data_IF_731581572962
#
_entry.id   IF_731581572962
#
_cell.length_a   1.000
_cell.length_b   1.000
_cell.length_c   1.000
_cell.angle_alpha   90.00
_cell.angle_beta   90.00
_cell.angle_gamma   90.00
#
_symmetry.space_group_name_H-M   'P 1'
#
loop_
_entity.id
_entity.type
_entity.pdbx_description
1 polymer ?
#
# COMPACT_ATOMS: atom_id res chain seq x y z
N UNK A 1 -3.57 -16.46 1.64
CA UNK A 1 -3.11 -17.45 0.45
C UNK A 1 -1.44 -17.27 0.70
N UNK A 2 -0.74 -19.31 1.02
CA UNK A 2 0.88 -18.99 0.95
C UNK A 2 1.19 -19.47 -0.33
N UNK A 3 2.05 -18.75 -0.78
CA UNK A 3 3.06 -19.58 -2.10
C UNK A 3 2.99 -20.88 -2.16
N UNK A 4 3.94 -21.27 -0.80
CA UNK A 4 4.36 -22.23 -0.65
C UNK A 4 3.80 -23.73 -1.15
N UNK A 5 2.28 -23.47 -0.69
CA UNK A 5 1.25 -24.59 -1.00
C UNK A 5 0.57 -24.68 -2.45
N UNK A 6 0.98 -23.51 -3.22
CA UNK A 6 0.15 -23.47 -4.86
C UNK A 6 1.19 -23.49 -5.85
N UNK A 7 2.87 -22.82 -5.50
CA UNK A 7 3.51 -22.39 -6.12
C UNK A 7 4.76 -23.90 -6.43
N UNK A 8 4.95 -24.20 -8.03
CA UNK A 8 5.96 -25.11 -8.33
C UNK A 8 7.34 -25.23 -7.84
N UNK A 9 8.04 -25.96 -7.67
CA UNK A 9 9.67 -25.88 -7.18
C UNK A 9 10.38 -24.71 -7.81
N UNK A 10 10.13 -24.46 -9.07
CA UNK A 10 10.90 -23.55 -10.04
C UNK A 10 10.21 -21.99 -9.17
N UNK A 11 9.08 -22.31 -9.10
CA UNK A 11 8.50 -20.57 -8.60
C UNK A 11 8.82 -20.06 -6.95
N UNK A 12 8.98 -21.26 -6.57
CA UNK A 12 9.45 -21.78 -5.06
C UNK A 12 10.76 -21.13 -4.61
N UNK A 13 11.40 -21.94 -5.48
CA UNK A 13 13.35 -21.27 -5.39
C UNK A 13 13.48 -19.91 -5.64
N UNK A 14 12.79 -19.48 -6.49
CA UNK A 14 12.17 -17.56 -6.87
C UNK A 14 11.97 -17.00 -5.92
N UNK A 15 10.75 -16.91 -5.39
CA UNK A 15 10.12 -16.33 -4.28
C UNK A 15 11.00 -16.89 -2.58
N UNK A 16 11.63 -18.09 -2.76
CA UNK A 16 12.62 -17.79 -1.13
C UNK A 16 13.72 -17.04 -1.68
N UNK A 17 14.22 -17.26 -2.90
CA UNK A 17 15.23 -16.00 -3.03
C UNK A 17 14.54 -14.71 -2.67
N UNK A 18 14.01 -14.08 -3.06
CA UNK A 18 13.21 -12.81 -3.28
C UNK A 18 12.90 -12.94 -1.06
N UNK A 19 12.46 -13.75 -0.53
CA UNK A 19 12.09 -13.55 0.87
C UNK A 19 13.29 -13.29 2.00
N UNK A 20 14.70 -14.72 1.35
CA UNK A 20 15.62 -15.02 2.15
C UNK A 20 16.83 -14.49 1.94
N UNK A 21 17.19 -13.96 0.44
CA UNK A 21 18.67 -13.67 0.31
C UNK A 21 17.95 -12.27 -0.17
N UNK A 22 17.34 -11.94 -0.85
CA UNK A 22 16.68 -10.47 -1.16
C UNK A 22 16.19 -9.16 -0.04
N UNK A 23 15.85 -10.07 1.13
CA UNK A 23 14.76 -9.63 2.56
C UNK A 23 13.65 -8.92 1.78
N UNK A 24 13.32 -9.22 0.75
CA UNK A 24 11.86 -8.65 0.57
C UNK A 24 10.83 -9.56 1.77
N UNK A 25 9.79 -8.47 2.16
CA UNK A 25 8.68 -9.24 2.59
C UNK A 25 7.80 -10.33 2.65
N UNK A 26 7.67 -11.08 2.96
CA UNK A 26 7.02 -12.48 2.56
C UNK A 26 5.41 -11.73 1.94
N UNK A 27 4.49 -10.88 2.22
CA UNK A 27 3.67 -10.44 1.42
C UNK A 27 4.26 -9.53 -0.14
N UNK A 28 5.45 -8.80 -0.39
CA UNK A 28 5.94 -8.76 -1.56
C UNK A 28 6.13 -10.36 -2.60
N UNK A 29 7.13 -11.10 -1.64
CA UNK A 29 6.97 -12.10 -2.26
C UNK A 29 5.78 -13.05 -2.92
N UNK A 30 4.42 -13.22 -2.03
CA UNK A 30 3.27 -13.58 -2.47
C UNK A 30 2.55 -12.75 -3.54
N UNK A 31 2.63 -11.25 -3.40
CA UNK A 31 2.43 -10.52 -4.65
C UNK A 31 3.07 -10.47 -5.90
N UNK A 32 4.53 -11.33 -5.84
CA UNK A 32 5.00 -11.71 -7.32
C UNK A 32 4.63 -13.00 -7.55
N UNK A 33 4.19 -14.21 -6.62
CA UNK A 33 3.56 -14.97 -6.75
C UNK A 33 2.22 -15.26 -7.57
N UNK A 34 1.41 -13.98 -7.54
CA UNK A 34 -0.10 -13.48 -7.45
C UNK A 34 0.18 -13.35 -9.08
N UNK A 35 1.20 -12.29 -9.65
CA UNK A 35 1.35 -12.13 -10.86
C UNK A 35 1.68 -12.97 -11.71
N UNK A 36 3.20 -14.14 -11.45
CA UNK A 36 3.93 -14.93 -12.03
C UNK A 36 2.05 -16.20 -12.62
N UNK A 37 1.27 -16.93 -11.24
CA UNK A 37 0.10 -17.37 -11.39
C UNK A 37 -0.45 -17.21 -12.53
N UNK A 38 -1.01 -15.83 -12.68
CA UNK A 38 -1.45 -15.10 -13.56
C UNK A 38 -0.89 -14.68 -15.03
N UNK A 39 0.07 -14.99 -15.18
CA UNK A 39 0.91 -15.24 -16.25
C UNK A 39 1.15 -16.66 -16.63
N UNK A 40 1.67 -17.35 -16.28
CA UNK A 40 1.74 -19.18 -16.24
C UNK A 40 0.04 -19.46 -16.47
N UNK A 41 -1.23 -19.20 -15.97
CA UNK A 41 -1.95 -19.58 -16.23
C UNK A 41 -2.88 -19.37 -17.73
N UNK A 42 -2.42 -18.03 -18.42
CA UNK A 42 -2.37 -17.50 -19.37
C UNK A 42 -1.13 -18.17 -21.06
N UNK A 43 -0.38 -18.48 -19.97
CA UNK A 43 1.11 -19.14 -21.26
C UNK A 43 0.32 -21.14 -21.12
N UNK A 44 -0.16 -21.59 -20.23
CA UNK A 44 -0.23 -22.77 -20.37
C UNK A 44 -1.53 -23.19 -21.38
N UNK A 45 -2.82 -22.01 -20.90
CA UNK A 45 -3.88 -21.97 -22.10
C UNK A 45 -3.34 -21.76 -23.87
N UNK A 46 -2.33 -20.78 -23.33
CA UNK A 46 -2.03 -20.21 -25.30
C UNK A 46 -0.82 -21.32 -25.62
N UNK A 47 -0.63 -22.05 -25.05
CA UNK A 47 0.50 -23.19 -25.01
C UNK A 47 -0.20 -24.56 -25.39
N UNK A 48 -1.68 -24.53 -25.65
CA UNK A 48 -2.67 -25.86 -25.35
C UNK A 48 -2.43 -26.83 -24.15
N UNK A 49 -1.58 -26.34 -23.17
CA UNK A 49 -1.17 -27.61 -22.14
C UNK A 49 -2.40 -27.77 -21.06
N UNK A 50 -4.04 -27.23 -21.40
CA UNK A 50 -5.36 -26.89 -20.90
C UNK A 50 -6.16 -27.12 -21.25
N UNK A 51 -7.50 -27.56 -21.40
CA UNK A 51 -8.92 -27.49 -22.32
C UNK A 51 -9.23 -26.28 -22.41
N UNK A 52 -9.49 -25.76 -23.50
CA UNK A 52 -9.92 -24.31 -23.52
C UNK A 52 -11.14 -23.97 -23.12
N UNK A 53 -12.37 -24.99 -22.68
CA UNK A 53 -12.94 -24.74 -21.56
C UNK A 53 -12.91 -24.46 -20.22
N UNK A 54 -11.76 -24.49 -19.60
CA UNK A 54 -11.08 -24.82 -18.37
C UNK A 54 -11.23 -23.46 -17.72
N UNK A 55 -11.22 -22.79 -16.40
CA UNK A 55 -11.57 -21.83 -15.80
C UNK A 55 -9.89 -21.10 -15.53
N UNK A 56 -10.31 -19.97 -16.28
CA UNK A 56 -8.52 -19.08 -16.42
C UNK A 56 -8.05 -19.41 -14.69
N UNK A 57 -9.29 -18.90 -14.01
CA UNK A 57 -8.92 -18.55 -12.58
C UNK A 57 -8.60 -20.12 -11.81
N UNK A 58 -8.93 -21.11 -12.29
CA UNK A 58 -8.35 -22.77 -12.01
C UNK A 58 -7.60 -23.09 -11.89
N UNK A 59 -6.95 -22.61 -13.15
CA UNK A 59 -5.75 -23.48 -13.67
C UNK A 59 -4.47 -23.36 -12.51
N UNK A 60 -4.01 -24.67 -12.38
CA UNK A 60 -3.11 -25.33 -11.71
C UNK A 60 -1.76 -24.55 -12.16
N UNK A 61 -0.53 -24.29 -10.61
CA UNK A 61 0.50 -23.52 -11.30
C UNK A 61 1.33 -24.75 -10.53
N UNK A 62 1.26 -25.05 -9.72
CA UNK A 62 2.40 -26.00 -8.75
C UNK A 62 3.20 -27.43 -9.83
N UNK A 63 2.94 -27.31 -11.38
CA UNK A 63 3.20 -28.44 -12.67
C UNK A 63 4.59 -27.28 -13.22
N UNK A 64 4.54 -25.68 -12.72
CA UNK A 64 5.22 -25.00 -13.54
C UNK A 64 6.58 -25.22 -13.81
N UNK A 65 7.01 -26.30 -14.95
CA UNK A 65 8.58 -26.58 -15.25
C UNK A 65 9.46 -25.43 -15.56
N UNK A 66 10.79 -26.13 -15.95
CA UNK A 66 11.82 -25.08 -16.55
C UNK A 66 11.54 -25.23 -17.97
N UNK A 67 11.12 -26.08 -18.46
CA UNK A 67 10.74 -26.72 -20.18
C UNK A 67 9.58 -25.45 -20.31
N UNK A 68 8.58 -25.45 -19.85
CA UNK A 68 7.25 -24.76 -19.64
C UNK A 68 8.08 -23.14 -19.96
N UNK A 69 8.70 -22.73 -18.91
CA UNK A 69 9.54 -21.52 -18.87
C UNK A 69 10.22 -20.96 -20.18
N UNK A 70 11.44 -22.02 -20.34
CA UNK A 70 12.02 -21.91 -21.20
C UNK A 70 11.44 -21.81 -22.59
N UNK A 71 9.96 -21.88 -22.90
CA UNK A 71 9.52 -22.35 -24.42
C UNK A 71 8.48 -21.26 -23.93
N UNK A 72 8.86 -20.05 -23.33
CA UNK A 72 7.88 -18.54 -23.52
C UNK A 72 8.92 -17.82 -23.97
N UNK A 73 8.01 -16.81 -25.39
CA UNK A 73 8.90 -15.83 -25.99
C UNK A 73 8.14 -14.79 -25.42
N UNK A 74 9.14 -13.39 -26.57
CA UNK A 74 8.48 -11.97 -26.39
C UNK A 74 7.26 -12.16 -26.58
N UNK A 75 6.78 -12.95 -28.11
CA UNK A 75 5.47 -12.44 -28.44
C UNK A 75 4.37 -12.79 -27.31
N UNK A 76 4.68 -13.96 -26.80
CA UNK A 76 3.51 -14.40 -25.61
C UNK A 76 3.41 -13.87 -24.39
N UNK A 77 4.33 -12.98 -23.85
CA UNK A 77 4.50 -11.85 -23.13
C UNK A 77 3.36 -10.55 -23.76
N UNK A 78 3.62 -10.06 -24.92
CA UNK A 78 2.88 -9.44 -25.21
C UNK A 78 1.62 -10.04 -25.33
N UNK A 79 0.88 -10.85 -26.43
CA UNK A 79 -0.08 -11.73 -25.95
C UNK A 79 -0.87 -11.54 -24.93
N UNK A 80 0.17 -11.81 -23.90
CA UNK A 80 -1.06 -11.65 -22.36
C UNK A 80 -1.18 -10.13 -22.10
N UNK A 81 -0.25 -9.41 -22.00
CA UNK A 81 -0.39 -7.61 -21.68
C UNK A 81 -1.53 -7.99 -22.68
N UNK A 82 -1.84 -7.89 -23.99
CA UNK A 82 -2.95 -7.79 -24.78
C UNK A 82 -4.33 -8.11 -23.84
N UNK A 83 -4.12 -9.58 -23.66
CA UNK A 83 -5.30 -10.12 -23.14
C UNK A 83 -5.78 -8.98 -21.79
N UNK A 84 -4.59 -8.77 -21.25
CA UNK A 84 -4.78 -8.15 -19.71
C UNK A 84 -5.41 -6.61 -20.17
N UNK A 85 -5.36 -6.11 -21.30
CA UNK A 85 -5.36 -4.84 -21.19
C UNK A 85 -6.95 -5.00 -21.98
N UNK A 86 -7.37 -6.01 -22.62
CA UNK A 86 -8.57 -5.77 -22.94
C UNK A 86 -9.61 -6.82 -22.87
N UNK A 87 -9.30 -8.21 -22.32
CA UNK A 87 -10.32 -8.97 -22.00
C UNK A 87 -10.29 -9.80 -20.47
N UNK A 88 -9.65 -9.53 -20.30
CA UNK A 88 -9.75 -9.45 -18.25
C UNK A 88 -10.29 -8.78 -17.63
N UNK A 89 -11.40 -9.26 -17.18
CA UNK A 89 -12.84 -8.74 -16.72
C UNK A 89 -12.04 -7.97 -14.85
N UNK A 90 -12.28 -7.19 -15.31
CA UNK A 90 -11.66 -6.48 -13.94
C UNK A 90 -12.77 -7.18 -12.17
N UNK A 91 -11.97 -7.56 -11.49
CA UNK A 91 -12.67 -7.93 -10.32
C UNK A 91 -13.42 -6.83 -9.17
N UNK A 92 -14.79 -6.01 -9.60
CA UNK A 92 -14.81 -5.61 -8.82
C UNK A 92 -16.40 -5.94 -8.90
N UNK A 93 -16.91 -5.36 -7.16
CA UNK A 93 -18.29 -5.38 -6.59
C UNK A 93 -19.03 -4.57 -7.18
N UNK A 94 -18.97 -4.18 -8.49
CA UNK A 94 -20.18 -3.11 -9.25
C UNK A 94 -20.18 -3.81 -10.20
N UNK A 95 -21.73 -3.63 -10.67
CA UNK A 95 -22.15 -4.11 -11.64
C UNK A 95 -22.13 -4.17 -12.92
N UNK A 96 -21.50 -2.71 -13.16
CA UNK A 96 -20.29 -2.37 -14.42
C UNK A 96 -19.03 -3.56 -14.42
N UNK A 97 -19.05 -4.72 -15.28
CA UNK A 97 -18.07 -5.01 -16.05
C UNK A 97 -17.05 -4.24 -16.18
N UNK A 98 -16.25 -3.59 -15.68
CA UNK A 98 -14.98 -2.90 -16.32
C UNK A 98 -13.87 -3.84 -17.11
N UNK A 99 -13.84 -4.08 -18.31
CA UNK A 99 -12.98 -4.71 -18.75
C UNK A 99 -11.48 -4.17 -18.60
N UNK A 100 -10.33 -4.92 -18.63
CA UNK A 100 -8.89 -4.32 -19.02
C UNK A 100 -8.32 -3.83 -18.27
N UNK A 101 -6.83 -4.36 -17.55
CA UNK A 101 -6.37 -3.62 -16.43
C UNK A 101 -5.54 -2.89 -16.54
N UNK A 102 -5.16 -1.85 -15.61
CA UNK A 102 -4.78 -0.85 -16.20
C UNK A 102 -2.88 -0.57 -15.95
N UNK A 103 -2.99 0.11 -16.89
CA UNK A 103 -0.96 0.04 -17.33
C UNK A 103 -0.43 -0.10 -15.71
N UNK A 104 -0.47 0.67 -15.03
CA UNK A 104 0.12 0.69 -13.64
C UNK A 104 -0.22 -1.01 -13.07
N UNK A 105 -1.36 -1.49 -13.60
CA UNK A 105 -1.18 -2.94 -12.71
C UNK A 105 -0.49 -3.87 -13.82
N UNK A 106 -0.29 -4.02 -15.35
CA UNK A 106 -0.10 -4.45 -16.23
C UNK A 106 1.63 -4.30 -16.31
N UNK A 107 2.47 -2.76 -15.59
CA UNK A 107 3.67 -2.91 -15.27
C UNK A 107 4.25 -3.20 -14.39
N UNK A 108 3.60 -3.45 -12.87
CA UNK A 108 4.15 -4.68 -11.81
C UNK A 108 3.94 -6.07 -12.09
N UNK A 109 2.93 -6.48 -13.20
CA UNK A 109 3.18 -7.88 -13.71
C UNK A 109 4.63 -8.49 -14.75
N UNK A 110 4.66 -7.29 -15.46
CA UNK A 110 5.86 -7.00 -16.29
C UNK A 110 7.18 -7.06 -15.25
N UNK A 111 7.09 -6.15 -13.82
CA UNK A 111 8.08 -6.24 -12.93
C UNK A 111 8.55 -7.47 -12.37
N UNK A 112 7.16 -8.20 -12.04
CA UNK A 112 7.21 -9.85 -11.59
C UNK A 112 8.13 -10.80 -12.78
N UNK A 113 7.64 -10.70 -13.81
CA UNK A 113 8.46 -11.57 -14.82
C UNK A 113 9.76 -11.68 -15.10
N UNK A 114 9.62 -9.88 -15.55
CA UNK A 114 11.45 -9.62 -15.59
C UNK A 114 12.02 -10.37 -14.29
N UNK A 115 11.72 -9.93 -13.23
CA UNK A 115 12.48 -10.56 -11.93
C UNK A 115 12.51 -12.18 -11.96
N UNK A 116 11.26 -12.95 -12.48
CA UNK A 116 11.58 -14.04 -12.51
C UNK A 116 12.72 -14.40 -13.55
N UNK A 117 12.75 -14.04 -14.84
CA UNK A 117 13.39 -14.51 -16.29
C UNK A 117 15.16 -13.62 -15.65
N UNK A 118 15.05 -12.46 -15.17
CA UNK A 118 16.23 -12.48 -14.20
C UNK A 118 16.85 -13.68 -13.53
N UNK A 119 16.06 -13.93 -12.77
CA UNK A 119 16.39 -15.01 -11.57
C UNK A 119 17.10 -16.14 -12.35
N UNK A 120 16.25 -16.78 -13.07
CA UNK A 120 16.46 -17.81 -14.30
C UNK A 120 17.99 -17.86 -14.67
N UNK A 121 18.30 -16.62 -15.33
CA UNK A 121 19.14 -16.59 -16.52
C UNK A 121 20.72 -15.91 -15.74
N UNK A 122 20.62 -15.14 -14.06
CA UNK A 122 21.17 -14.87 -13.61
C UNK A 122 22.02 -14.94 -12.33
N UNK A 123 21.02 -15.63 -11.43
CA UNK A 123 21.14 -16.10 -10.34
C UNK A 123 21.27 -17.80 -10.40
N UNK A 124 20.38 -18.56 -10.57
CA UNK A 124 19.92 -19.79 -10.90
C UNK A 124 20.70 -20.80 -11.78
N UNK A 125 21.17 -19.75 -13.22
CA UNK A 125 21.91 -20.22 -14.03
C UNK A 125 21.13 -21.39 -15.04
N UNK A 126 19.90 -21.63 -14.65
CA UNK A 126 18.76 -22.19 -15.25
C UNK A 126 18.81 -22.46 -16.62
N UNK A 127 18.87 -20.95 -17.19
CA UNK A 127 18.18 -20.39 -18.62
C UNK A 127 19.44 -19.89 -19.18
N UNK A 128 20.25 -19.79 -20.27
CA UNK A 128 21.23 -19.61 -20.72
C UNK A 128 20.97 -18.18 -21.41
N UNK A 129 19.66 -18.01 -22.47
CA UNK A 129 19.42 -16.62 -22.36
C UNK A 129 17.91 -16.07 -21.47
N UNK A 130 17.53 -14.86 -21.27
CA UNK A 130 16.35 -14.40 -21.22
C UNK A 130 15.54 -13.96 -22.39
N UNK A 131 14.24 -14.72 -22.25
CA UNK A 131 13.25 -14.62 -23.67
C UNK A 131 12.81 -13.11 -23.16
N UNK A 132 12.51 -12.54 -22.25
CA UNK A 132 12.01 -11.37 -22.38
C UNK A 132 13.11 -9.85 -21.64
N UNK A 133 14.21 -10.15 -22.04
CA UNK A 133 15.24 -9.15 -22.13
C UNK A 133 15.03 -7.55 -22.55
N UNK A 134 14.71 -8.01 -23.91
CA UNK A 134 14.06 -6.44 -24.33
C UNK A 134 12.33 -5.98 -24.15
N UNK A 135 11.82 -6.81 -22.76
CA UNK A 135 10.32 -6.31 -22.73
C UNK A 135 10.22 -4.99 -22.01
N UNK A 136 9.74 -4.25 -22.51
CA UNK A 136 9.32 -3.03 -21.54
C UNK A 136 7.62 -2.94 -21.03
N UNK A 137 8.20 -2.09 -19.83
CA UNK A 137 6.79 -2.02 -18.98
C UNK A 137 5.85 -0.74 -19.57
N UNK A 138 5.13 -1.08 -19.49
CA UNK A 138 3.64 -0.42 -20.37
C UNK A 138 3.92 0.74 -19.28
N UNK A 139 4.03 2.58 -19.64
CA UNK A 139 4.10 3.83 -19.43
C UNK A 139 2.88 3.92 -18.40
N UNK A 140 2.56 4.28 -17.38
CA UNK A 140 1.34 4.72 -16.82
C UNK A 140 1.19 6.29 -17.35
N UNK A 141 0.02 6.85 -17.43
CA UNK A 141 -0.21 8.10 -17.45
C UNK A 141 0.24 8.71 -16.38
N UNK A 142 0.76 9.90 -16.84
CA UNK A 142 0.77 10.61 -15.69
C UNK A 142 -0.41 11.23 -15.31
N UNK A 143 -1.13 11.10 -14.38
CA UNK A 143 -2.17 12.17 -13.76
C UNK A 143 -1.61 12.85 -12.92
N UNK A 144 -2.43 14.42 -12.60
CA UNK A 144 -1.73 15.14 -11.47
C UNK A 144 -2.72 14.70 -10.47
N UNK A 145 -1.66 14.48 -9.25
CA UNK A 145 -2.00 13.75 -8.12
C UNK A 145 -3.43 14.85 -7.34
N UNK A 146 -4.30 14.08 -7.15
CA UNK A 146 -5.10 14.37 -6.16
C UNK A 146 -5.31 14.48 -4.81
N UNK A 147 -5.64 15.71 -4.28
CA UNK A 147 -5.32 15.75 -2.77
C UNK A 147 -6.81 16.02 -2.22
N UNK A 148 -7.05 16.19 -1.52
CA UNK A 148 -8.36 17.02 -0.27
C UNK A 148 -7.87 18.78 -0.76
N UNK A 149 -8.78 19.27 -0.66
CA UNK A 149 -8.21 20.59 -0.05
C UNK A 149 -8.79 21.55 1.06
N UNK A 150 -8.20 22.04 1.62
CA UNK A 150 -8.21 22.36 3.30
C UNK A 150 -9.80 22.56 3.44
N UNK A 151 -10.67 23.08 2.48
CA UNK A 151 -12.08 22.75 2.75
C UNK A 151 -12.32 22.14 3.30
N UNK A 152 -12.28 20.92 2.04
CA UNK A 152 -12.54 19.74 1.96
C UNK A 152 -12.16 18.65 3.54
N UNK A 153 -11.24 19.17 3.71
CA UNK A 153 -10.33 19.00 5.08
C UNK A 153 -11.29 18.59 5.96
N UNK A 154 -11.37 20.10 6.21
CA UNK A 154 -12.57 20.21 7.12
C UNK A 154 -13.50 20.31 6.98
N UNK A 155 -14.36 20.40 6.54
CA UNK A 155 -15.98 19.05 5.95
C UNK A 155 -15.58 17.94 6.28
N UNK A 156 -15.12 17.09 5.72
CA UNK A 156 -14.59 15.46 6.32
C UNK A 156 -14.54 15.51 7.87
N UNK A 157 -13.52 16.12 8.59
CA UNK A 157 -13.38 16.27 9.80
C UNK A 157 -14.85 16.44 10.49
N UNK A 158 -15.74 17.90 10.32
CA UNK A 158 -16.53 18.30 11.30
C UNK A 158 -17.91 16.97 10.47
N UNK A 159 -17.93 16.74 9.60
CA UNK A 159 -19.08 15.16 9.32
C UNK A 159 -18.89 14.13 10.02
N UNK A 160 -17.86 13.79 10.85
CA UNK A 160 -17.86 13.00 11.50
C UNK A 160 -18.81 12.54 12.52
N UNK A 161 -19.78 11.67 12.64
CA UNK A 161 -20.49 11.53 13.64
C UNK A 161 -21.03 10.11 14.14
N UNK A 162 -21.71 10.21 15.15
CA UNK A 162 -21.86 8.75 15.85
C UNK A 162 -22.45 7.47 15.33
N UNK A 163 -22.13 6.44 15.38
CA UNK A 163 -21.41 6.06 16.36
C UNK A 163 -19.86 6.07 16.12
N UNK A 164 -19.06 5.72 17.15
CA UNK A 164 -17.64 5.85 17.17
C UNK A 164 -17.15 7.24 16.85
N UNK A 165 -17.72 8.44 17.15
CA UNK A 165 -17.08 10.06 16.89
C UNK A 165 -15.76 10.49 16.87
N UNK A 166 -15.61 10.20 18.03
CA UNK A 166 -14.27 9.97 18.61
C UNK A 166 -12.89 9.37 18.13
N UNK A 167 -13.35 8.10 17.59
CA UNK A 167 -12.48 7.18 17.65
C UNK A 167 -11.89 7.47 16.14
N UNK A 168 -13.08 7.73 15.14
CA UNK A 168 -13.03 8.08 13.69
C UNK A 168 -12.80 9.35 13.39
N UNK A 169 -13.07 10.23 14.31
CA UNK A 169 -11.92 11.67 14.26
C UNK A 169 -10.69 11.54 14.56
N UNK A 170 -10.34 10.97 15.34
CA UNK A 170 -8.93 10.77 16.03
C UNK A 170 -7.88 10.04 14.83
N UNK A 171 -8.57 8.79 13.45
CA UNK A 171 -8.68 8.28 12.78
C UNK A 171 -7.70 9.42 11.68
N UNK A 172 -8.65 9.97 11.51
CA UNK A 172 -8.68 11.38 10.06
C UNK A 172 -7.58 12.34 10.76
N UNK A 173 -7.97 13.01 11.90
CA UNK A 173 -6.91 13.82 12.31
C UNK A 173 -5.21 13.29 12.40
N UNK A 174 -5.00 12.12 12.74
CA UNK A 174 -3.64 11.68 12.61
C UNK A 174 -3.64 11.24 11.65
N UNK A 175 -4.63 10.99 10.26
CA UNK A 175 -3.92 10.92 8.65
C UNK A 175 -3.78 12.38 8.01
N UNK A 176 -4.55 13.33 8.34
CA UNK A 176 -4.43 14.51 7.66
C UNK A 176 -2.95 15.61 8.29
N UNK A 177 -2.72 15.32 9.37
CA UNK A 177 -2.04 16.00 10.15
C UNK A 177 -0.71 15.10 10.37
N UNK A 178 -0.24 13.65 10.58
CA UNK A 178 0.76 12.93 10.30
C UNK A 178 1.42 12.59 9.57
N UNK A 179 0.41 12.02 8.44
CA UNK A 179 0.38 11.87 6.84
C UNK A 179 0.80 9.87 6.90
N UNK A 180 0.27 9.40 8.15
CA UNK A 180 0.54 8.02 8.43
C UNK A 180 0.59 7.04 7.20
N UNK A 181 1.10 5.59 7.14
CA UNK A 181 0.59 5.09 6.17
C UNK A 181 -0.76 4.20 7.11
N UNK A 182 -1.34 3.55 6.81
CA UNK A 182 -2.58 2.92 6.81
C UNK A 182 -1.69 1.38 8.00
N UNK A 183 -1.08 1.26 7.91
CA UNK A 183 -0.68 -0.15 8.38
C UNK A 183 0.04 0.89 9.04
N UNK A 184 1.15 1.84 9.50
CA UNK A 184 1.56 2.12 10.72
C UNK A 184 0.28 2.72 11.78
N UNK A 185 -0.25 3.67 10.97
CA UNK A 185 -2.05 3.76 12.45
C UNK A 185 -2.55 2.74 12.80
N UNK A 186 -2.79 1.45 12.29
CA UNK A 186 -3.57 0.16 12.21
C UNK A 186 -2.20 -0.71 13.51
N UNK A 187 -1.04 -0.44 13.52
CA UNK A 187 -0.17 -0.83 14.18
C UNK A 187 0.44 0.06 16.01
N UNK A 188 -0.52 1.45 16.14
CA UNK A 188 -0.34 2.29 16.99
C UNK A 188 -0.41 1.36 18.06
N UNK A 189 0.16 1.68 19.20
CA UNK A 189 -0.32 1.10 20.32
C UNK A 189 -0.29 2.42 21.48
N UNK A 190 -0.66 2.10 22.71
CA UNK A 190 -1.02 3.23 23.36
C UNK A 190 0.51 3.39 24.11
N UNK A 191 1.13 3.00 24.13
CA UNK A 191 2.83 3.11 24.67
C UNK A 191 3.47 3.91 23.79
N UNK A 192 3.03 3.86 22.44
CA UNK A 192 4.00 4.51 21.17
C UNK A 192 3.61 6.43 21.27
N UNK A 193 2.88 5.88 22.32
CA UNK A 193 2.06 8.02 22.61
C UNK A 193 2.66 8.66 24.03
N UNK A 194 3.51 9.59 23.69
CA UNK A 194 4.55 10.49 25.07
C UNK A 194 4.38 11.71 24.93
N UNK A 195 3.50 12.31 25.94
CA UNK A 195 3.55 13.30 26.16
C UNK A 195 2.99 14.51 24.66
N UNK A 196 3.73 15.01 23.99
CA UNK A 196 3.65 15.61 22.22
C UNK A 196 4.17 14.67 21.16
N UNK A 197 4.63 13.62 21.10
CA UNK A 197 5.60 12.67 20.44
C UNK A 197 4.56 11.45 20.19
N UNK A 198 5.08 10.76 19.27
CA UNK A 198 3.91 9.12 18.76
C UNK A 198 5.55 8.62 17.94
N UNK A 199 5.74 7.14 18.62
CA UNK A 199 6.30 6.11 17.94
C UNK A 199 5.87 5.76 16.86
N UNK A 200 6.69 5.98 15.37
CA UNK A 200 5.55 4.83 14.59
C UNK A 200 6.58 3.83 13.92
N UNK A 201 6.56 2.78 13.58
CA UNK A 201 6.94 1.76 12.99
C UNK A 201 6.73 1.48 11.87
N UNK A 202 7.55 1.96 10.79
CA UNK A 202 7.79 1.92 8.87
C UNK A 202 7.60 0.36 8.91
N UNK A 203 8.07 0.35 7.51
CA UNK A 203 8.66 -0.87 6.73
C UNK A 203 9.89 -1.05 7.22
N UNK A 204 9.97 -2.53 7.39
CA UNK A 204 11.38 -3.06 7.71
C UNK A 204 11.90 -2.73 8.82
N UNK A 205 10.79 -2.17 9.89
CA UNK A 205 10.76 -2.29 11.28
C UNK A 205 11.66 -1.29 11.92
N UNK A 206 11.60 0.35 10.69
CA UNK A 206 11.69 1.48 11.14
C UNK A 206 11.49 2.27 11.31
N UNK A 207 12.01 2.61 12.87
CA UNK A 207 11.02 3.38 13.59
C UNK A 207 11.83 5.26 13.63
N UNK A 208 10.42 5.87 13.71
CA UNK A 208 10.64 7.17 13.60
C UNK A 208 9.56 8.19 14.76
N UNK A 209 10.03 8.69 15.47
CA UNK A 209 9.29 9.97 15.81
C UNK A 209 8.78 10.63 15.24
N UNK A 210 7.38 11.32 15.55
CA UNK A 210 6.38 12.13 14.96
C UNK A 210 6.33 13.21 16.07
N UNK A 211 6.13 14.82 15.96
CA UNK A 211 5.84 15.70 17.17
C UNK A 211 4.04 16.18 16.59
N UNK A 212 3.47 16.14 17.69
CA UNK A 212 2.14 15.81 17.76
C UNK A 212 1.75 17.44 18.08
N UNK A 213 1.03 18.18 16.69
CA UNK A 213 0.38 19.11 17.28
C UNK A 213 -0.99 19.04 18.02
N UNK A 214 -1.56 20.40 18.50
CA UNK A 214 -2.96 20.86 19.51
C UNK A 214 -3.80 20.16 19.04
N UNK A 215 -4.46 19.65 17.42
CA UNK A 215 -5.50 18.88 17.16
C UNK A 215 -5.33 17.47 17.58
N UNK A 216 -4.13 17.13 16.92
CA UNK A 216 -3.64 15.48 17.24
C UNK A 216 -3.80 15.04 18.66
N UNK A 217 -3.30 16.24 19.76
CA UNK A 217 -3.07 15.70 21.35
C UNK A 217 -4.76 15.98 21.53
N UNK A 218 -5.58 16.51 21.39
CA UNK A 218 -6.91 16.74 21.41
C UNK A 218 -7.55 15.45 21.11
N UNK A 219 -7.64 15.34 19.57
CA UNK A 219 -8.34 14.14 19.20
C UNK A 219 -7.74 12.89 19.70
N UNK A 220 -6.27 12.63 20.18
CA UNK A 220 -6.17 11.34 20.89
C UNK A 220 -7.05 11.45 22.34
N UNK A 221 -6.86 12.88 23.22
CA UNK A 221 -7.10 13.00 24.38
C UNK A 221 -8.62 12.41 24.30
N UNK A 222 -9.48 12.76 23.34
CA UNK A 222 -10.77 12.77 23.82
C UNK A 222 -11.09 11.17 23.15
N UNK A 223 -10.08 10.48 22.08
CA UNK A 223 -10.69 9.28 22.01
C UNK A 223 -9.93 8.29 23.10
N UNK A 224 -8.70 8.49 24.37
CA UNK A 224 -8.26 7.80 25.18
C UNK A 224 -9.41 7.88 26.20
N UNK A 225 -9.90 8.43 26.28
CA UNK A 225 -11.23 8.49 27.14
C UNK A 225 -12.41 7.47 26.87
N UNK A 226 -12.78 7.77 25.94
CA UNK A 226 -14.02 7.19 25.43
C UNK A 226 -13.36 5.60 25.01
N UNK A 227 -11.84 5.19 24.75
CA UNK A 227 -11.72 3.86 24.67
C UNK A 227 -11.57 3.01 26.17
N UNK A 228 -11.16 4.16 27.19
CA UNK A 228 -11.07 3.56 28.36
C UNK A 228 -12.45 2.70 28.81
N UNK A 229 -13.38 3.16 28.45
CA UNK A 229 -14.69 2.36 29.05
C UNK A 229 -14.84 1.56 28.20
N UNK A 230 -14.42 1.39 26.95
CA UNK A 230 -14.77 0.03 26.00
C UNK A 230 -13.67 -1.49 27.08
N UNK A 231 -14.24 -2.48 26.84
CA UNK A 231 -13.99 -3.67 26.66
C UNK A 231 -13.06 -3.74 25.71
N UNK A 232 -12.11 -4.66 25.95
CA UNK A 232 -10.69 -4.71 25.26
C UNK A 232 -9.90 -5.77 25.00
N UNK A 233 -9.64 -6.94 24.04
CA UNK A 233 -8.75 -8.08 24.12
C UNK A 233 -7.55 -7.76 23.82
N UNK A 234 -6.54 -6.73 23.61
CA UNK A 234 -5.41 -6.02 23.52
C UNK A 234 -5.11 -4.79 24.04
N UNK A 235 -5.34 -4.87 25.36
CA UNK A 235 -5.05 -3.72 26.08
C UNK A 235 -4.07 -2.40 25.78
N UNK A 236 -3.09 -2.44 24.86
CA UNK A 236 -2.18 -1.74 24.42
C UNK A 236 -2.24 -1.34 22.98
N UNK A 237 -3.88 -1.63 22.55
CA UNK A 237 -4.19 -1.53 20.98
C UNK A 237 -4.40 -0.05 21.23
N UNK A 238 -3.65 0.84 20.65
CA UNK A 238 -4.59 2.56 20.35
C UNK A 238 -6.23 1.91 19.59
N UNK A 239 -6.16 1.91 18.64
CA UNK A 239 -7.51 1.79 17.71
C UNK A 239 -8.31 0.51 18.11
N UNK A 240 -9.35 0.54 18.35
CA UNK A 240 -10.41 -0.38 18.63
C UNK A 240 -11.27 -0.55 17.64
N UNK A 241 -11.63 -2.44 17.27
CA UNK A 241 -12.72 -2.36 15.98
C UNK A 241 -13.99 -2.50 16.93
N UNK A 242 -14.86 -2.34 16.34
CA UNK A 242 -16.37 -2.87 17.09
C UNK A 242 -16.24 -3.80 18.29
N UNK A 243 -15.39 -4.85 17.29
CA UNK A 243 -15.48 -6.19 17.77
C UNK A 243 -14.31 -6.24 19.49
N UNK A 244 -14.48 -5.32 19.62
CA UNK A 244 -13.49 -4.58 20.95
C UNK A 244 -12.07 -5.61 21.04
N UNK A 245 -11.00 -5.73 19.32
CA UNK A 245 -9.86 -6.02 19.18
C UNK A 245 -9.22 -4.73 18.31
N UNK A 246 -7.74 -4.66 18.31
CA UNK A 246 -7.23 -4.11 17.62
C UNK A 246 -7.73 -4.04 15.94
N UNK A 247 -7.86 -2.77 15.71
CA UNK A 247 -8.14 -2.71 14.36
C UNK A 247 -7.19 -3.13 13.23
N UNK A 248 -7.95 -3.87 12.58
CA UNK A 248 -6.73 -4.67 11.35
C UNK A 248 -7.25 -3.21 10.20
N UNK A 249 -5.84 -3.23 9.19
CA UNK A 249 -5.93 -2.29 8.68
C UNK A 249 -6.68 -2.32 7.41
N UNK A 250 -8.01 -3.09 7.01
CA UNK A 250 -9.06 -3.09 6.41
C UNK A 250 -10.27 -3.08 7.18
N UNK A 251 -10.35 -2.81 8.71
CA UNK A 251 -10.72 -2.13 9.54
C UNK A 251 -10.73 -0.33 9.31
N UNK A 252 -10.04 0.14 9.68
CA UNK A 252 -9.34 1.36 9.04
C UNK A 252 -9.40 2.13 7.71
N UNK A 253 -9.28 1.37 7.03
CA UNK A 253 -9.93 1.79 5.44
C UNK A 253 -10.89 1.27 5.28
N UNK A 254 -12.35 0.69 5.87
CA UNK A 254 -13.44 0.95 5.74
C UNK A 254 -14.05 2.14 6.15
N UNK A 255 -13.06 2.37 7.47
CA UNK A 255 -13.55 3.66 8.24
C UNK A 255 -13.15 5.00 7.38
N UNK A 256 -12.40 5.15 6.72
CA UNK A 256 -11.61 5.99 6.07
C UNK A 256 -13.00 6.14 5.18
N UNK A 257 -12.86 5.11 4.49
CA UNK A 257 -13.69 5.34 3.19
C UNK A 257 -15.22 5.42 3.28
N UNK A 258 -15.90 4.81 4.46
CA UNK A 258 -17.34 5.24 5.28
C UNK A 258 -17.31 6.90 5.47
N UNK A 259 -16.30 7.57 6.13
CA UNK A 259 -16.25 8.78 6.80
C UNK A 259 -16.26 9.43 5.40
N UNK A 260 -15.17 9.39 4.22
CA UNK A 260 -15.18 10.14 3.22
C UNK A 260 -16.51 10.18 2.46
N UNK A 261 -17.55 9.03 2.34
CA UNK A 261 -18.43 8.86 1.74
C UNK A 261 -19.76 9.54 2.26
N UNK A 262 -19.63 9.66 3.60
CA UNK A 262 -20.41 10.62 4.74
C UNK A 262 -20.36 12.27 4.22
N UNK A 263 -19.13 12.39 3.88
CA UNK A 263 -18.92 13.87 3.49
C UNK A 263 -18.94 14.33 2.31
N UNK A 264 -19.68 13.44 1.14
CA UNK A 264 -19.83 13.71 -0.12
C UNK A 264 -18.73 13.56 -0.49
N UNK A 265 -17.95 13.17 -0.45
CA UNK A 265 -16.19 12.79 -1.00
C UNK A 265 -16.41 11.81 -1.92
N UNK A 266 -16.17 11.94 -3.02
CA UNK A 266 -15.98 10.69 -4.15
C UNK A 266 -14.99 9.42 -3.51
N UNK A 267 -15.36 8.39 -2.98
CA UNK A 267 -14.68 7.19 -2.62
C UNK A 267 -13.70 6.54 -3.42
N UNK A 268 -14.01 6.65 -4.57
CA UNK A 268 -12.81 6.13 -5.72
C UNK A 268 -12.18 6.69 -5.85
N UNK A 269 -12.05 7.81 -6.04
CA UNK A 269 -11.24 8.98 -6.39
C UNK A 269 -10.03 9.00 -4.77
N UNK A 270 -10.82 9.15 -3.44
CA UNK A 270 -10.00 9.40 -2.68
C UNK A 270 -9.54 8.55 -1.35
N UNK A 271 -8.96 8.08 -0.65
CA UNK A 271 -8.47 6.45 -0.21
C UNK A 271 -7.58 6.90 1.10
N UNK A 272 -7.10 6.42 1.78
CA UNK A 272 -6.62 6.37 3.13
C UNK A 272 -4.70 7.26 2.40
N UNK A 273 -4.31 6.48 1.57
CA UNK A 273 -3.23 7.10 0.46
C UNK A 273 -3.25 8.22 0.15
N UNK A 274 -4.35 9.12 -0.18
CA UNK A 274 -4.70 9.83 -0.92
C UNK A 274 -4.87 11.00 0.57
N UNK A 275 -5.54 10.66 1.82
CA UNK A 275 -5.42 11.55 2.98
C UNK A 275 -3.97 11.63 3.43
N UNK A 276 -2.69 10.93 3.19
CA UNK A 276 -1.75 10.87 3.46
C UNK A 276 -0.75 11.97 2.31
N UNK A 277 -1.31 11.71 1.05
CA UNK A 277 -0.68 12.89 0.29
C UNK A 277 -1.20 13.79 0.43
N UNK A 278 -2.32 14.22 0.71
CA UNK A 278 -2.86 15.21 1.06
C UNK A 278 -2.57 16.27 2.43
N UNK A 279 -2.12 15.42 3.40
CA UNK A 279 -1.00 15.99 4.74
C UNK A 279 0.47 16.50 3.69
N UNK A 280 0.92 15.66 3.11
CA UNK A 280 1.93 16.36 2.69
C UNK A 280 2.39 17.83 2.02
N UNK A 281 0.96 17.80 1.35
CA UNK A 281 0.98 18.79 0.19
C UNK A 281 0.40 20.10 0.79
N UNK A 282 -0.24 19.44 1.87
CA UNK A 282 -0.52 21.07 2.44
C UNK A 282 0.67 21.40 3.57
N UNK A 283 1.62 20.21 3.92
CA UNK A 283 2.46 21.15 4.92
C UNK A 283 3.27 21.58 3.32
N UNK A 284 3.33 21.13 2.84
CA UNK A 284 4.72 21.85 1.59
C UNK A 284 3.70 23.31 1.11
N UNK A 285 2.83 23.42 0.69
CA UNK A 285 2.21 24.78 0.55
C UNK A 285 1.95 25.74 1.66
N UNK A 286 2.19 25.34 2.59
CA UNK A 286 2.35 25.82 4.32
C UNK A 286 4.01 26.08 4.72
N UNK A 287 4.63 26.01 3.45
CA UNK A 287 6.49 26.22 4.04
C UNK A 287 7.34 25.07 4.56
N UNK A 288 6.56 24.21 4.91
CA UNK A 288 7.39 23.02 5.07
C UNK A 288 8.50 22.39 3.85
N UNK A 289 9.69 22.63 4.54
CA UNK A 289 10.79 22.00 2.90
C UNK A 289 10.49 20.47 3.07
N UNK A 290 10.82 19.87 1.43
CA UNK A 290 10.96 18.62 1.41
C UNK A 290 11.75 17.73 1.72
N UNK A 291 12.93 18.51 2.81
CA UNK A 291 13.56 17.16 2.88
C UNK A 291 13.02 17.24 4.73
N UNK A 292 12.41 17.86 5.29
CA UNK A 292 11.88 17.94 6.83
C UNK A 292 10.67 17.13 6.46
N UNK A 293 9.26 17.23 5.46
CA UNK A 293 8.58 16.68 5.26
C UNK A 293 8.78 14.85 4.49
N UNK A 294 9.97 14.78 4.17
CA UNK A 294 10.28 13.51 3.72
C UNK A 294 10.52 12.46 5.26
N UNK A 295 11.73 13.21 5.88
CA UNK A 295 11.98 12.89 7.46
C UNK A 295 10.35 12.66 8.24
N UNK A 296 9.63 13.37 8.12
CA UNK A 296 8.19 13.45 8.53
C UNK A 296 7.41 12.00 8.30
N UNK A 297 7.31 12.36 7.06
CA UNK A 297 6.89 10.62 5.99
C UNK A 297 7.58 9.30 6.34
N UNK A 298 9.13 9.46 6.34
CA UNK A 298 9.84 8.30 6.40
C UNK A 298 9.62 7.97 4.46
N UNK A 299 10.25 8.84 4.23
CA UNK A 299 10.57 8.30 2.42
C UNK A 299 12.06 7.73 2.73
N UNK A 300 12.29 6.14 2.01
CA UNK A 300 13.30 5.84 1.97
C UNK A 300 14.30 6.61 0.86
N UNK A 301 13.64 6.79 -0.48
CA UNK A 301 14.23 7.10 -1.96
C UNK A 301 14.12 8.45 -1.95
N UNK A 302 15.61 9.40 -1.52
CA UNK A 302 16.12 10.27 -2.81
C UNK A 302 17.07 9.06 -3.26
N UNK A 303 17.26 9.40 -4.57
CA UNK A 303 18.08 9.13 -5.80
C UNK A 303 19.24 9.86 -5.88
N UNK A 304 19.95 10.46 -4.77
CA UNK A 304 20.78 10.90 -5.07
C UNK A 304 22.07 11.51 -3.51
N UNK A 305 23.12 10.43 -3.79
CA UNK A 305 24.43 10.71 -2.98
C UNK A 305 24.10 12.10 -2.30
N UNK A 306 23.54 12.61 -0.79
CA UNK A 306 23.28 13.47 -0.45
C UNK A 306 23.67 12.94 1.50
N UNK A 307 25.23 13.57 1.44
CA UNK A 307 25.41 13.65 3.27
C UNK A 307 23.96 13.82 4.12
N UNK A 308 23.92 12.89 4.89
CA UNK A 308 22.87 12.71 5.90
C UNK A 308 23.47 13.61 6.85
N UNK A 309 23.01 15.27 6.83
CA UNK A 309 22.59 16.17 8.09
C UNK A 309 21.15 15.73 8.23
N UNK A 310 21.48 15.17 10.00
CA UNK A 310 20.16 15.45 10.69
C UNK A 310 19.02 16.59 10.85
N UNK A 311 17.68 16.08 10.33
CA UNK A 311 16.76 17.51 10.10
C UNK A 311 17.10 17.68 12.18
N UNK A 312 16.99 18.80 13.00
CA UNK A 312 17.23 18.84 14.39
C UNK A 312 15.58 18.81 14.29
N UNK A 313 15.37 18.42 15.96
CA UNK A 313 14.04 18.38 16.17
C UNK A 313 12.68 19.75 16.81
N UNK A 314 13.49 20.78 16.63
CA UNK A 314 13.22 22.25 16.84
C UNK A 314 12.54 22.10 15.26
N UNK A 315 13.12 21.84 13.75
CA UNK A 315 12.36 21.89 12.81
C UNK A 315 11.25 20.67 12.70
N UNK A 316 11.16 19.70 12.87
CA UNK A 316 10.35 18.83 13.02
C UNK A 316 9.01 19.19 13.76
N UNK A 317 9.34 19.51 15.27
CA UNK A 317 7.90 20.15 15.88
C UNK A 317 7.85 21.99 15.01
N UNK A 318 8.46 22.73 14.42
CA UNK A 318 8.16 23.78 13.86
C UNK A 318 7.45 23.24 12.42
N UNK A 319 7.65 22.05 11.81
CA UNK A 319 6.72 21.83 10.54
C UNK A 319 5.30 21.30 11.39
N UNK A 320 5.24 19.92 12.36
CA UNK A 320 3.62 19.74 12.97
C UNK A 320 3.48 20.78 13.81
N UNK A 321 3.41 22.17 13.82
CA UNK A 321 2.80 22.54 14.51
C UNK A 321 2.83 24.21 13.04
N UNK A 322 3.13 24.00 12.20
CA UNK A 322 2.72 25.03 10.84
C UNK A 322 1.55 24.47 10.08
N UNK A 323 1.03 23.10 10.59
CA UNK A 323 0.24 22.64 9.96
C UNK A 323 -1.00 23.18 9.71
N UNK A 324 -2.17 23.28 8.53
CA UNK A 324 -3.07 23.99 8.54
C UNK A 324 -4.12 23.72 9.64
N UNK A 325 -4.39 22.39 9.78
CA UNK A 325 -4.96 21.79 10.64
C UNK A 325 -4.97 22.10 12.13
N UNK A 326 -3.65 22.35 12.41
CA UNK A 326 -3.37 22.32 14.00
C UNK A 326 -4.13 22.71 14.97
N UNK A 327 -4.69 23.84 14.59
CA UNK A 327 -5.67 24.26 15.46
C UNK A 327 -7.23 24.09 15.46
N UNK A 328 -7.45 23.19 14.52
CA UNK A 328 -8.86 21.88 14.74
C UNK A 328 -9.42 22.14 15.85
N UNK A 329 -10.71 22.76 16.61
CA UNK A 329 -11.27 21.87 17.66
C UNK A 329 -11.56 21.02 17.54
N UNK A 330 -11.50 19.42 18.03
CA UNK A 330 -12.54 18.09 17.53
C UNK A 330 -13.63 18.12 19.19
#
# INVERSE_FOLDING_TARGET
MDYRTEASPLLRDFLSYHENIRGHARKTANEYFLDLRTFFRYIKRLKGLVPEDADPDSVPVDDVSLALAASVTLSDVYDFLSHLARERARQHNSPDTAYGLSAASRARKVAAIRSFYKYLTVKAHLLAENPVRELDAPKPKKTLPRYLSLSECLGLLESVQEPNRARDLCILTLFLNCGLRISELAGLSLSDIKEDTMRVVGKGGKERILYLNAACLDALKNWRTVRATQPCTDKNALFLSNRHSRMSVQGIHFTVKKRLGAAGLDTDLYSSHKLRHTAATLMLQNGVDVRTLQELLGHEHLNTTQIYTHVEDSELRAAARAHPLARVKN
#
